data_IF_018025756857
#
_entry.id   IF_018025756857
#
_cell.length_a   1.000
_cell.length_b   1.000
_cell.length_c   1.000
_cell.angle_alpha   90.00
_cell.angle_beta   90.00
_cell.angle_gamma   90.00
#
_symmetry.space_group_name_H-M   'P 1'
#
loop_
_entity.id
_entity.type
_entity.pdbx_description
1 polymer ?
#
# COMPACT_ATOMS: atom_id res chain seq x y z
N UNK A 1 -3.45 -14.58 3.27
CA UNK A 1 -3.39 -13.25 2.99
C UNK A 1 -2.01 -12.54 3.73
N UNK A 2 -1.25 -11.80 2.67
CA UNK A 2 0.27 -11.72 2.86
C UNK A 2 0.27 -10.18 4.47
N UNK A 3 -0.65 -9.75 4.66
CA UNK A 3 -0.50 -8.87 5.86
C UNK A 3 -1.98 -8.07 5.72
N UNK A 4 -2.19 -6.91 6.96
CA UNK A 4 -3.22 -5.98 6.71
C UNK A 4 -2.53 -4.47 6.84
N UNK A 5 -3.75 -3.91 5.95
CA UNK A 5 -3.51 -2.34 5.76
C UNK A 5 -4.34 -1.33 6.50
N UNK A 6 -3.62 -0.91 7.81
CA UNK A 6 -4.62 0.04 8.17
C UNK A 6 -4.32 1.98 7.84
N UNK A 7 -5.66 2.87 7.83
CA UNK A 7 -5.52 3.65 7.25
C UNK A 7 -6.22 4.76 8.15
N UNK A 8 -5.29 5.96 8.79
CA UNK A 8 -6.09 6.75 9.71
C UNK A 8 -5.91 8.11 9.30
N UNK A 9 -6.10 8.25 7.84
CA UNK A 9 -6.35 9.20 6.99
C UNK A 9 -4.80 10.53 6.65
N UNK A 10 -3.95 10.14 7.41
CA UNK A 10 -2.73 10.35 7.41
C UNK A 10 -1.63 9.96 6.82
N UNK A 11 -1.66 8.80 7.80
CA UNK A 11 -0.69 7.59 7.68
C UNK A 11 -0.90 6.49 7.46
N UNK A 12 -0.50 5.51 6.64
CA UNK A 12 -0.52 4.23 6.87
C UNK A 12 0.04 2.98 7.22
N UNK A 13 -0.79 2.25 8.00
CA UNK A 13 0.25 1.41 8.66
C UNK A 13 0.05 -0.17 8.22
N UNK A 14 1.19 -0.67 7.57
CA UNK A 14 0.80 -2.02 7.10
C UNK A 14 1.47 -2.93 8.13
N UNK A 15 0.90 -4.16 8.29
CA UNK A 15 1.20 -5.18 9.69
C UNK A 15 1.33 -6.43 8.74
N UNK A 16 2.84 -6.73 8.54
CA UNK A 16 3.37 -7.90 8.02
C UNK A 16 4.22 -8.96 8.98
N UNK A 17 3.08 -10.35 9.40
CA UNK A 17 3.83 -11.12 10.11
C UNK A 17 3.78 -10.17 11.56
N UNK A 18 4.73 -10.05 12.37
CA UNK A 18 5.25 -9.39 13.71
C UNK A 18 5.83 -8.44 13.10
N UNK A 19 6.18 -7.66 12.43
CA UNK A 19 6.72 -6.49 11.61
C UNK A 19 5.27 -4.73 11.29
N UNK A 20 5.86 -4.13 12.12
CA UNK A 20 4.83 -2.58 11.05
C UNK A 20 6.27 -1.86 10.46
N UNK A 21 5.07 -1.58 9.02
CA UNK A 21 5.55 -0.59 8.62
C UNK A 21 5.13 0.14 8.32
N UNK A 22 5.34 1.40 8.54
CA UNK A 22 4.63 3.09 8.01
C UNK A 22 5.19 3.56 7.31
N UNK A 23 3.58 4.16 6.58
CA UNK A 23 3.85 4.80 5.01
C UNK A 23 3.23 5.94 4.86
N UNK A 24 3.04 6.53 3.71
CA UNK A 24 2.34 8.25 3.83
C UNK A 24 2.03 7.78 2.22
N UNK A 25 0.37 8.82 2.13
CA UNK A 25 0.26 8.97 0.82
C UNK A 25 1.00 9.78 0.26
N UNK A 26 1.43 9.60 -1.21
CA UNK A 26 1.75 10.72 -1.90
C UNK A 26 1.04 10.98 -3.31
N UNK A 27 1.32 11.79 -3.47
CA UNK A 27 0.62 12.11 -4.88
C UNK A 27 1.72 12.04 -6.06
N UNK A 28 1.26 11.27 -7.12
CA UNK A 28 2.23 11.03 -8.35
C UNK A 28 1.95 12.23 -9.06
N UNK A 29 3.18 13.06 -9.22
CA UNK A 29 3.42 14.05 -10.44
C UNK A 29 3.39 13.80 -11.92
N UNK A 30 3.53 12.46 -12.26
CA UNK A 30 2.77 11.65 -13.19
C UNK A 30 1.71 10.41 -12.89
N UNK A 31 0.62 10.92 -13.44
CA UNK A 31 -0.23 9.66 -13.03
C UNK A 31 0.05 8.13 -13.92
N UNK A 32 -0.50 7.35 -13.31
CA UNK A 32 -0.20 5.83 -14.35
C UNK A 32 -1.31 5.29 -15.13
N UNK A 33 -1.38 5.07 -15.87
CA UNK A 33 -2.67 3.86 -16.74
C UNK A 33 -2.63 2.42 -16.21
N UNK A 34 -3.34 2.37 -16.39
CA UNK A 34 -3.60 0.84 -15.79
C UNK A 34 -4.21 0.16 -16.89
N UNK A 35 -3.82 -0.59 -17.63
CA UNK A 35 -4.08 -1.49 -18.83
C UNK A 35 -4.03 -2.76 -18.75
N UNK A 36 -5.39 -3.27 -19.05
CA UNK A 36 -5.19 -5.15 -19.03
C UNK A 36 -5.08 -5.14 -20.29
N UNK A 37 -4.86 -6.11 -20.60
CA UNK A 37 -4.03 -6.69 -21.75
C UNK A 37 -5.31 -7.69 -22.02
N UNK A 38 -6.05 -7.84 -23.25
CA UNK A 38 -7.13 -8.64 -23.58
C UNK A 38 -6.70 -9.61 -24.56
N UNK A 39 -6.46 -11.07 -23.82
CA UNK A 39 -6.12 -11.87 -24.18
C UNK A 39 -7.06 -12.37 -26.06
N UNK A 40 -7.94 -11.98 -26.14
CA UNK A 40 -9.05 -12.67 -27.22
C UNK A 40 -9.20 -11.87 -28.36
N UNK A 41 -8.60 -10.04 -27.85
CA UNK A 41 -8.62 -9.32 -29.27
C UNK A 41 -7.31 -8.48 -29.16
N UNK A 42 -6.59 -7.79 -30.18
CA UNK A 42 -5.49 -7.21 -30.29
C UNK A 42 -5.59 -5.80 -29.84
N UNK A 43 -7.08 -5.76 -28.88
CA UNK A 43 -7.37 -4.44 -28.52
C UNK A 43 -7.07 -4.37 -26.93
N UNK A 44 -6.23 -3.48 -26.65
CA UNK A 44 -5.73 -3.22 -24.94
C UNK A 44 -7.07 -2.34 -24.45
N UNK A 45 -7.59 -2.43 -22.92
CA UNK A 45 -8.32 -2.10 -22.30
C UNK A 45 -7.88 -1.15 -21.40
N UNK A 46 -8.27 -0.03 -20.70
CA UNK A 46 -7.73 1.18 -20.25
C UNK A 46 -8.75 0.55 -18.68
N UNK A 47 -8.54 0.52 -17.62
CA UNK A 47 -8.84 -0.18 -16.70
C UNK A 47 -9.26 1.06 -15.47
N UNK A 48 -7.96 2.02 -14.86
CA UNK A 48 -8.05 3.16 -14.41
C UNK A 48 -6.59 3.43 -14.40
N UNK A 49 -6.94 5.14 -13.46
CA UNK A 49 -5.45 6.12 -13.41
C UNK A 49 -5.55 6.02 -11.93
N UNK A 50 -4.40 5.75 -11.82
CA UNK A 50 -3.58 5.76 -10.38
C UNK A 50 -2.82 7.22 -10.25
N UNK A 51 -3.79 7.99 -9.47
CA UNK A 51 -3.02 9.14 -9.19
C UNK A 51 -2.38 9.70 -7.61
N UNK A 52 -2.33 8.79 -6.61
CA UNK A 52 -1.43 8.65 -5.23
C UNK A 52 -1.27 7.00 -5.34
N UNK A 53 -0.34 7.20 -4.56
CA UNK A 53 0.02 5.91 -3.58
C UNK A 53 0.65 5.59 -2.63
N UNK A 54 0.79 4.84 -1.49
CA UNK A 54 0.83 5.09 -0.71
C UNK A 54 2.12 4.82 -0.41
N UNK A 55 3.08 4.97 0.03
CA UNK A 55 4.98 4.58 -0.05
C UNK A 55 5.46 4.21 1.75
N UNK A 56 5.94 3.11 1.73
CA UNK A 56 6.78 2.76 2.77
C UNK A 56 7.84 2.43 2.74
N UNK A 57 8.74 3.71 2.57
CA UNK A 57 10.11 3.67 2.54
C UNK A 57 11.26 3.71 4.41
N UNK A 58 10.04 3.74 5.10
CA UNK A 58 10.78 3.69 6.53
C UNK A 58 11.19 2.13 6.70
N UNK A 59 12.35 1.33 7.79
CA UNK A 59 12.79 0.37 8.07
C UNK A 59 11.33 -0.08 8.94
N UNK A 60 11.07 -1.49 8.47
CA UNK A 60 10.26 -2.40 9.06
C UNK A 60 10.53 -2.36 10.54
N UNK A 61 9.49 -2.18 11.55
CA UNK A 61 9.81 -1.74 13.39
C UNK A 61 9.42 -3.70 13.68
N UNK A 62 9.27 -3.98 14.26
CA UNK A 62 8.95 -5.01 15.80
C UNK A 62 7.94 -4.52 15.98
N UNK A 63 7.01 -5.34 16.20
CA UNK A 63 5.47 -5.20 16.77
C UNK A 63 6.02 -4.86 18.43
N UNK A 64 5.94 -3.92 18.94
CA UNK A 64 5.56 -3.51 20.49
C UNK A 64 4.97 -3.74 21.31
N UNK A 65 4.23 -4.67 22.11
CA UNK A 65 3.57 -4.79 22.93
C UNK A 65 4.41 -4.19 24.38
N UNK A 66 3.48 -3.13 25.00
CA UNK A 66 3.39 -2.64 26.34
C UNK A 66 2.21 -3.85 27.35
N UNK A 67 3.02 -4.69 28.07
CA UNK A 67 2.04 -5.60 28.33
C UNK A 67 2.25 -4.44 30.22
N UNK A 68 0.87 -4.64 30.44
CA UNK A 68 0.43 -3.72 32.24
C UNK A 68 1.47 -4.83 32.98
N UNK A 69 2.12 -4.15 34.01
CA UNK A 69 2.66 -4.46 34.69
C UNK A 69 1.92 -5.24 36.01
N UNK A 70 1.90 -6.11 35.64
CA UNK A 70 0.96 -7.00 37.16
C UNK A 70 1.71 -7.34 38.17
#
# INVERSE_FOLDING_TARGET
>A
MIGNLLWDGSTALFLLGHQVVQGKAKALDNPLVVISKSEQTNRNNIVAIIRKKIIFSSRPKPIVFNLPSV
#
